data_IF_007996518497
#
_entry.id   IF_007996518497
#
_cell.length_a   1.000
_cell.length_b   1.000
_cell.length_c   1.000
_cell.angle_alpha   90.00
_cell.angle_beta   90.00
_cell.angle_gamma   90.00
#
_symmetry.space_group_name_H-M   'P 1'
#
loop_
_entity.id
_entity.type
_entity.pdbx_description
1 polymer ?
#
# COMPACT_ATOMS: atom_id res chain seq x y z
N UNK A 1 -40.74 85.53 47.20
CA UNK A 1 -40.70 86.72 47.19
C UNK A 1 -41.56 87.63 48.36
N UNK A 2 -41.51 87.55 49.42
CA UNK A 2 -41.94 88.03 50.63
C UNK A 2 -41.85 89.42 50.80
N UNK A 3 -42.58 90.51 50.02
CA UNK A 3 -42.30 92.09 50.35
C UNK A 3 -41.89 92.41 51.71
N UNK A 4 -40.73 92.49 51.87
CA UNK A 4 -40.08 93.52 53.33
C UNK A 4 -40.88 94.63 52.78
N UNK A 5 -42.24 94.95 54.34
CA UNK A 5 -42.71 96.02 54.44
C UNK A 5 -41.56 96.55 55.28
N UNK A 6 -40.77 98.06 54.84
CA UNK A 6 -39.62 98.38 55.48
C UNK A 6 -40.29 98.90 56.87
N UNK A 7 -39.96 98.81 57.88
CA UNK A 7 -40.36 99.66 59.20
C UNK A 7 -40.13 100.80 59.55
N UNK A 8 -39.87 101.71 58.51
CA UNK A 8 -40.25 102.94 57.89
C UNK A 8 -41.74 102.89 57.99
N UNK A 9 -42.22 102.05 57.32
CA UNK A 9 -44.01 102.04 57.25
C UNK A 9 -44.34 102.30 58.37
N UNK A 10 -44.04 100.80 59.51
CA UNK A 10 -44.36 100.51 60.34
C UNK A 10 -44.63 101.75 61.68
N UNK A 11 -43.20 102.05 61.49
CA UNK A 11 -43.34 103.36 62.70
C UNK A 11 -43.99 104.92 61.88
N UNK A 12 -44.11 104.98 60.71
CA UNK A 12 -44.88 105.67 60.22
C UNK A 12 -46.44 105.43 60.45
N UNK A 13 -46.73 103.82 60.31
CA UNK A 13 -47.97 104.01 60.09
C UNK A 13 -48.83 103.88 61.80
N UNK A 14 -47.69 103.50 62.96
CA UNK A 14 -48.07 103.85 64.31
C UNK A 14 -48.47 105.07 64.01
N UNK A 15 -47.49 106.39 63.76
CA UNK A 15 -48.18 107.62 63.99
C UNK A 15 -49.33 108.07 63.52
N UNK A 16 -49.51 107.91 62.01
CA UNK A 16 -50.72 107.72 61.44
C UNK A 16 -51.98 107.19 62.00
N UNK A 17 -51.84 106.12 62.49
CA UNK A 17 -53.09 105.41 63.49
C UNK A 17 -53.24 106.54 64.63
N UNK A 18 -52.84 106.57 65.04
CA UNK A 18 -52.74 107.75 66.32
C UNK A 18 -53.67 109.13 66.16
N UNK A 19 -53.02 109.83 64.75
CA UNK A 19 -53.40 110.86 64.25
C UNK A 19 -53.74 111.05 63.03
N UNK A 20 -54.97 110.65 62.57
CA UNK A 20 -55.45 110.38 61.43
C UNK A 20 -55.76 111.42 60.33
N UNK A 21 -56.17 112.73 61.05
CA UNK A 21 -56.03 113.92 60.70
C UNK A 21 -55.12 115.42 60.44
N UNK A 22 -54.03 115.00 60.92
CA UNK A 22 -52.86 115.84 60.89
C UNK A 22 -52.54 115.78 59.59
N UNK A 23 -52.18 117.28 59.06
CA UNK A 23 -51.66 117.40 58.32
C UNK A 23 -50.40 117.49 58.06
N UNK A 24 -49.53 116.98 57.18
CA UNK A 24 -48.06 116.44 56.36
C UNK A 24 -47.60 117.43 56.96
N UNK A 25 -47.07 118.21 57.25
CA UNK A 25 -46.49 119.06 58.55
C UNK A 25 -46.78 119.26 59.79
N UNK A 26 -47.91 118.97 60.35
CA UNK A 26 -47.73 118.69 61.37
C UNK A 26 -47.98 117.21 61.80
N UNK A 27 -47.61 116.22 61.34
CA UNK A 27 -47.21 115.39 60.91
C UNK A 27 -45.73 114.66 61.59
N UNK A 28 -45.42 115.41 60.71
CA UNK A 28 -43.12 115.85 60.43
C UNK A 28 -42.92 116.34 62.16
N UNK A 29 -43.94 117.06 62.52
CA UNK A 29 -43.38 117.69 63.73
C UNK A 29 -43.73 116.67 64.56
N UNK A 30 -45.26 116.03 65.06
CA UNK A 30 -45.51 114.54 65.74
C UNK A 30 -44.26 114.06 65.63
N UNK A 31 -43.98 113.72 64.63
CA UNK A 31 -43.28 112.72 64.58
C UNK A 31 -41.51 112.57 65.39
N UNK A 32 -41.19 114.01 64.86
CA UNK A 32 -39.65 114.51 65.59
C UNK A 32 -40.14 114.37 67.22
N UNK A 33 -41.45 114.65 68.19
CA UNK A 33 -41.37 115.11 69.41
C UNK A 33 -42.24 113.61 70.22
N UNK A 34 -43.29 112.89 69.40
CA UNK A 34 -43.15 111.14 70.07
C UNK A 34 -42.55 110.38 69.85
N UNK A 35 -41.54 110.17 69.68
CA UNK A 35 -40.70 109.27 69.50
C UNK A 35 -39.63 109.07 70.50
N UNK A 36 -40.28 108.15 71.62
CA UNK A 36 -39.21 107.89 73.10
C UNK A 36 -37.61 107.29 72.71
N UNK A 37 -37.22 107.75 73.52
CA UNK A 37 -35.65 106.85 73.41
C UNK A 37 -35.67 105.70 73.39
N UNK A 38 -36.29 105.56 74.41
CA UNK A 38 -36.76 103.91 74.00
C UNK A 38 -37.37 103.38 72.83
N UNK A 39 -38.08 103.91 71.80
CA UNK A 39 -38.26 103.47 70.42
C UNK A 39 -37.44 103.54 69.67
N UNK A 40 -36.49 104.30 69.72
CA UNK A 40 -35.19 104.72 69.07
C UNK A 40 -34.08 103.41 69.59
N UNK A 41 -33.94 103.22 70.49
CA UNK A 41 -32.97 102.13 71.44
C UNK A 41 -33.77 101.05 70.50
N UNK A 42 -35.46 100.64 70.83
CA UNK A 42 -35.50 99.04 70.28
C UNK A 42 -35.57 99.35 68.75
N UNK A 43 -35.69 100.41 67.81
CA UNK A 43 -35.15 100.23 66.65
C UNK A 43 -33.93 100.05 65.93
N UNK A 44 -32.53 101.01 67.30
CA UNK A 44 -31.17 99.82 66.62
C UNK A 44 -30.94 99.09 67.40
N UNK A 45 -31.76 98.00 68.05
CA UNK A 45 -31.43 96.96 68.36
C UNK A 45 -31.64 95.84 67.38
N UNK A 46 -33.17 96.17 66.71
CA UNK A 46 -33.54 95.43 65.95
C UNK A 46 -32.72 95.14 64.57
N UNK A 47 -32.30 96.55 64.00
CA UNK A 47 -31.57 97.18 62.83
C UNK A 47 -30.15 96.12 63.14
N UNK A 48 -29.33 95.94 64.50
CA UNK A 48 -28.41 95.15 64.70
C UNK A 48 -28.45 93.67 64.40
N UNK A 49 -29.66 93.12 64.98
CA UNK A 49 -30.07 92.22 64.73
C UNK A 49 -30.21 91.65 63.63
N UNK A 50 -31.79 92.44 62.54
CA UNK A 50 -31.47 92.27 60.94
C UNK A 50 -30.24 92.41 60.60
N UNK A 51 -29.07 93.32 60.91
CA UNK A 51 -27.58 93.01 60.30
C UNK A 51 -27.00 92.05 60.35
N UNK A 52 -27.03 91.64 61.96
CA UNK A 52 -26.51 90.16 62.19
C UNK A 52 -26.93 89.08 61.21
N UNK A 53 -28.68 88.79 61.01
CA UNK A 53 -29.02 88.05 60.43
C UNK A 53 -28.83 88.04 58.64
N UNK A 54 -28.98 89.57 57.81
CA UNK A 54 -28.34 89.68 56.67
C UNK A 54 -26.55 89.01 56.86
N UNK A 55 -25.86 89.54 57.62
CA UNK A 55 -24.50 88.95 57.56
C UNK A 55 -24.45 87.58 57.47
N UNK A 56 -25.05 86.52 58.47
CA UNK A 56 -25.13 85.32 58.32
C UNK A 56 -25.75 84.09 57.11
N UNK A 57 -26.94 84.85 56.38
CA UNK A 57 -27.12 84.52 55.41
C UNK A 57 -26.58 85.08 54.31
N UNK A 58 -25.84 85.52 54.48
CA UNK A 58 -24.76 86.08 53.24
C UNK A 58 -23.32 84.59 53.47
N UNK A 59 -23.25 84.94 54.54
CA UNK A 59 -22.36 84.11 54.47
C UNK A 59 -22.66 82.25 54.14
N UNK A 60 -24.19 81.96 55.05
CA UNK A 60 -24.84 80.76 54.07
C UNK A 60 -24.39 80.61 52.70
N UNK A 61 -25.08 81.72 52.24
CA UNK A 61 -25.19 81.79 50.50
C UNK A 61 -23.90 81.75 49.92
N UNK A 62 -22.84 82.68 50.24
CA UNK A 62 -21.75 82.26 49.80
C UNK A 62 -20.93 80.75 50.07
N UNK A 63 -21.11 80.29 51.21
CA UNK A 63 -20.82 78.40 51.48
C UNK A 63 -21.48 77.64 50.43
N UNK A 64 -22.56 78.32 50.21
CA UNK A 64 -23.60 77.38 49.24
C UNK A 64 -23.17 77.87 47.75
N UNK A 65 -23.05 79.11 47.47
CA UNK A 65 -22.20 78.71 45.77
C UNK A 65 -20.87 78.36 45.83
N UNK A 66 -19.77 78.01 46.85
CA UNK A 66 -18.72 77.81 46.89
C UNK A 66 -18.77 75.83 46.70
N UNK A 67 -20.22 75.53 47.34
CA UNK A 67 -20.08 74.06 47.56
C UNK A 67 -20.64 73.87 46.03
N UNK A 68 -21.65 74.53 45.41
CA UNK A 68 -22.50 74.29 44.04
C UNK A 68 -21.42 74.33 42.89
N UNK A 69 -20.51 75.50 43.31
CA UNK A 69 -19.09 75.28 42.21
C UNK A 69 -18.33 74.07 42.25
N UNK A 70 -17.63 73.62 43.22
CA UNK A 70 -16.93 72.35 43.64
C UNK A 70 -17.71 71.31 42.67
N UNK A 71 -19.06 71.32 43.10
CA UNK A 71 -19.76 70.08 42.27
C UNK A 71 -19.92 70.48 41.22
N UNK A 72 -19.97 71.30 40.36
CA UNK A 72 -19.88 71.88 39.14
C UNK A 72 -18.25 71.31 38.28
N UNK A 73 -17.37 71.82 38.83
CA UNK A 73 -16.42 71.38 38.43
C UNK A 73 -15.85 70.00 38.67
N UNK A 74 -16.98 69.54 39.75
CA UNK A 74 -16.51 67.66 39.87
C UNK A 74 -17.61 67.14 38.71
N UNK A 75 -18.67 67.35 38.24
CA UNK A 75 -19.32 66.84 36.92
C UNK A 75 -18.70 67.77 35.75
N UNK A 76 -18.18 68.53 35.73
CA UNK A 76 -16.99 68.73 34.44
C UNK A 76 -16.26 67.84 34.19
N UNK A 77 -15.14 67.15 35.16
CA UNK A 77 -14.02 66.54 35.72
C UNK A 77 -15.01 65.11 34.83
N UNK A 78 -15.82 64.76 35.33
CA UNK A 78 -16.52 63.35 35.10
C UNK A 78 -16.85 63.53 33.66
N UNK A 79 -17.44 64.40 33.48
CA UNK A 79 -17.62 64.59 32.02
C UNK A 79 -16.30 64.40 30.76
N UNK A 80 -15.54 64.99 31.56
CA UNK A 80 -13.86 64.60 30.52
C UNK A 80 -13.36 63.61 30.72
N UNK A 81 -13.33 62.62 31.96
CA UNK A 81 -12.56 61.49 31.27
C UNK A 81 -13.91 60.24 31.31
N UNK A 82 -15.08 60.75 31.26
CA UNK A 82 -16.14 59.76 30.58
C UNK A 82 -15.87 60.09 28.95
N UNK A 83 -15.59 60.99 28.70
CA UNK A 83 -15.27 61.45 26.74
C UNK A 83 -13.84 60.35 26.51
N UNK A 84 -13.01 60.79 27.31
CA UNK A 84 -11.97 60.05 27.47
C UNK A 84 -11.74 58.34 27.48
N UNK A 85 -12.53 58.07 28.03
CA UNK A 85 -12.98 56.33 28.41
C UNK A 85 -13.72 55.84 27.25
N UNK A 86 -14.46 56.82 26.62
CA UNK A 86 -15.67 56.68 25.69
C UNK A 86 -14.91 56.31 24.24
N UNK A 87 -13.74 57.37 24.00
CA UNK A 87 -12.78 57.57 23.14
C UNK A 87 -11.72 56.19 22.95
N UNK A 88 -11.26 56.15 24.57
CA UNK A 88 -10.38 54.51 25.14
C UNK A 88 -10.93 53.48 24.00
N UNK A 89 -12.44 53.43 24.71
CA UNK A 89 -12.96 51.84 24.22
C UNK A 89 -13.02 51.55 22.63
N UNK A 90 -13.53 52.96 22.07
CA UNK A 90 -14.09 52.98 20.59
C UNK A 90 -12.78 52.54 19.77
N UNK A 91 -11.73 53.21 20.30
CA UNK A 91 -10.18 52.45 19.56
C UNK A 91 -9.92 51.59 20.17
N UNK A 92 -9.93 50.73 21.26
CA UNK A 92 -9.19 49.36 21.42
C UNK A 92 -10.47 48.35 20.79
N UNK A 93 -11.66 48.67 21.17
CA UNK A 93 -12.65 48.00 20.12
C UNK A 93 -12.06 47.88 18.83
N UNK A 94 -11.74 49.00 17.89
CA UNK A 94 -11.96 49.28 16.46
C UNK A 94 -10.77 48.90 16.05
N UNK A 95 -9.41 48.50 17.14
CA UNK A 95 -8.26 47.42 16.95
C UNK A 95 -8.63 45.80 17.02
N UNK A 96 -9.74 45.42 17.70
CA UNK A 96 -9.82 44.79 18.40
C UNK A 96 -10.59 43.33 16.92
N UNK A 97 -11.19 44.09 16.37
CA UNK A 97 -12.29 43.88 14.79
C UNK A 97 -11.38 43.89 13.96
N UNK A 98 -10.97 44.78 13.88
CA UNK A 98 -9.68 44.77 12.96
C UNK A 98 -8.65 43.32 13.18
N UNK A 99 -8.44 43.22 13.68
CA UNK A 99 -7.42 42.26 14.17
C UNK A 99 -8.34 40.90 14.10
N UNK A 100 -9.37 40.74 14.58
CA UNK A 100 -10.16 39.75 14.34
C UNK A 100 -10.78 39.17 12.85
N UNK A 101 -10.68 40.48 11.88
CA UNK A 101 -11.15 40.47 10.94
C UNK A 101 -10.12 40.00 10.01
N UNK A 102 -8.98 40.56 10.11
CA UNK A 102 -7.39 40.08 9.78
C UNK A 102 -6.92 38.63 9.35
N UNK A 103 -7.39 38.06 10.73
CA UNK A 103 -6.90 36.47 11.27
C UNK A 103 -8.03 35.98 10.70
N UNK A 104 -9.41 36.12 10.38
CA UNK A 104 -10.44 35.51 9.63
C UNK A 104 -10.30 35.35 8.04
N UNK A 105 -9.58 36.46 8.04
CA UNK A 105 -9.22 36.57 6.18
C UNK A 105 -8.17 35.71 5.91
N UNK A 106 -7.09 35.56 6.89
CA UNK A 106 -5.72 34.85 7.06
C UNK A 106 -6.62 33.05 6.77
N UNK A 107 -7.25 33.08 7.71
CA UNK A 107 -7.58 31.24 7.84
C UNK A 107 -8.80 31.00 6.55
N UNK A 108 -9.16 32.01 5.86
CA UNK A 108 -10.36 31.37 4.44
C UNK A 108 -9.24 31.70 3.55
N UNK A 109 -8.09 32.27 3.80
CA UNK A 109 -7.57 32.31 2.38
C UNK A 109 -6.58 30.74 2.68
N UNK A 110 -6.30 30.20 3.78
CA UNK A 110 -5.61 29.51 4.41
C UNK A 110 -6.18 27.53 3.14
N UNK A 111 -7.59 27.66 4.12
CA UNK A 111 -8.55 26.60 3.85
C UNK A 111 -8.74 26.49 2.40
N UNK A 112 -8.83 27.53 1.67
CA UNK A 112 -9.09 27.21 0.51
C UNK A 112 -7.78 27.13 -0.03
N UNK A 113 -6.35 27.16 -0.15
CA UNK A 113 -5.25 26.28 -0.23
C UNK A 113 -5.36 25.04 0.07
N UNK A 114 -5.60 24.74 1.35
CA UNK A 114 -5.61 23.47 1.29
C UNK A 114 -6.98 22.36 1.09
N UNK A 115 -8.17 23.47 0.40
CA UNK A 115 -8.65 22.12 -0.21
C UNK A 115 -8.15 22.33 -2.01
N UNK A 116 -7.50 23.04 -2.05
CA UNK A 116 -6.62 23.32 -3.74
C UNK A 116 -5.93 21.70 -3.55
N UNK A 117 -4.88 22.24 -2.39
CA UNK A 117 -3.69 21.11 -2.45
C UNK A 117 -4.44 19.46 -2.11
N UNK A 118 -5.24 19.41 -1.63
CA UNK A 118 -5.94 18.06 -1.37
C UNK A 118 -7.11 17.74 -2.52
N UNK A 119 -6.96 18.59 -3.38
CA UNK A 119 -8.15 17.94 -4.67
C UNK A 119 -6.82 17.69 -5.20
N UNK A 120 -5.63 18.35 -5.54
CA UNK A 120 -4.05 17.76 -6.48
C UNK A 120 -3.72 16.44 -5.68
N UNK A 121 -3.77 16.34 -4.71
CA UNK A 121 -3.31 15.20 -3.89
C UNK A 121 -3.91 14.24 -4.17
N UNK A 122 -5.42 14.09 -4.22
CA UNK A 122 -6.03 12.97 -4.92
C UNK A 122 -6.18 12.81 -5.76
N UNK A 123 -6.28 13.48 -6.92
CA UNK A 123 -6.14 13.29 -8.15
C UNK A 123 -4.66 12.66 -8.73
N UNK A 124 -3.86 12.92 -7.77
CA UNK A 124 -2.30 12.50 -8.14
C UNK A 124 -2.54 10.90 -7.67
N UNK A 125 -2.81 10.36 -6.39
CA UNK A 125 -2.92 9.25 -5.49
C UNK A 125 -3.92 8.29 -6.50
N UNK A 126 -5.02 8.80 -7.32
CA UNK A 126 -6.12 8.10 -8.16
C UNK A 126 -5.39 8.01 -9.44
N UNK A 127 -4.51 9.01 -10.21
CA UNK A 127 -3.75 8.47 -10.98
C UNK A 127 -2.81 7.68 -11.31
N UNK A 128 -1.93 7.69 -9.72
CA UNK A 128 -0.98 6.63 -9.33
C UNK A 128 -1.21 5.04 -9.36
N UNK A 129 -2.44 4.62 -8.30
CA UNK A 129 -3.11 3.81 -8.02
C UNK A 129 -3.42 3.26 -9.35
N UNK A 130 -4.39 4.38 -10.29
CA UNK A 130 -4.71 3.33 -11.67
C UNK A 130 -3.85 3.54 -12.93
N UNK A 131 -2.72 3.87 -12.59
CA UNK A 131 -1.55 3.91 -13.33
C UNK A 131 -0.71 1.91 -12.80
N UNK A 132 -0.49 1.49 -11.53
CA UNK A 132 -0.11 0.75 -10.85
C UNK A 132 -0.95 -0.62 -11.12
N UNK A 133 -2.81 -0.28 -10.60
CA UNK A 133 -3.04 -1.13 -10.82
C UNK A 133 -3.55 -1.98 -12.28
N UNK A 134 -3.15 -1.26 -13.83
CA UNK A 134 -2.76 -1.69 -14.70
C UNK A 134 -1.86 -2.53 -15.24
N UNK A 135 -0.92 -2.02 -14.73
CA UNK A 135 0.14 -2.45 -14.46
C UNK A 135 0.51 -4.19 -14.10
N UNK A 136 0.21 -4.73 -12.82
CA UNK A 136 -0.46 -5.59 -12.18
C UNK A 136 -1.37 -6.25 -13.58
N UNK A 137 -2.27 -5.43 -13.61
CA UNK A 137 -3.44 -6.07 -14.23
C UNK A 137 -2.42 -7.05 -16.22
N UNK A 138 -1.88 -6.18 -16.79
CA UNK A 138 -1.16 -6.61 -17.33
C UNK A 138 0.41 -7.70 -17.67
N UNK A 139 0.50 -7.94 -15.85
CA UNK A 139 1.58 -8.58 -15.88
C UNK A 139 0.69 -10.18 -15.45
N UNK A 140 -0.36 -10.01 -14.76
CA UNK A 140 -0.94 -10.93 -14.75
C UNK A 140 -2.01 -11.40 -15.98
N UNK A 141 -2.10 -10.49 -16.76
CA UNK A 141 -2.09 -11.19 -18.03
C UNK A 141 -0.92 -11.86 -19.33
N UNK A 142 0.10 -11.41 -19.24
CA UNK A 142 1.51 -12.14 -19.46
C UNK A 142 1.64 -13.78 -19.15
N UNK A 143 1.47 -13.46 -17.34
CA UNK A 143 2.02 -15.05 -16.39
C UNK A 143 0.67 -15.84 -16.84
N UNK A 144 -0.69 -15.30 -17.28
CA UNK A 144 -1.59 -16.57 -17.20
C UNK A 144 -1.65 -16.58 -18.95
N UNK A 145 -0.75 -16.41 -20.02
CA UNK A 145 -1.13 -16.59 -21.43
C UNK A 145 0.12 -17.39 -21.25
N UNK A 146 1.41 -16.99 -20.57
CA UNK A 146 2.54 -18.03 -20.33
C UNK A 146 2.59 -19.46 -19.83
N UNK A 147 1.46 -19.55 -18.47
CA UNK A 147 1.13 -20.83 -18.04
C UNK A 147 0.11 -21.56 -19.00
N UNK A 148 -0.87 -20.96 -19.98
CA UNK A 148 -1.55 -21.98 -20.80
C UNK A 148 -0.74 -22.11 -21.83
N UNK A 149 0.23 -21.53 -22.32
CA UNK A 149 1.76 -22.00 -23.34
C UNK A 149 2.40 -22.93 -22.88
N UNK A 150 2.55 -22.99 -21.39
CA UNK A 150 3.75 -24.10 -20.93
C UNK A 150 2.70 -25.45 -20.68
N UNK A 151 1.78 -25.35 -20.26
CA UNK A 151 0.71 -25.99 -20.37
C UNK A 151 0.41 -27.22 -21.55
N UNK A 152 0.56 -26.53 -22.71
CA UNK A 152 0.23 -27.14 -23.70
C UNK A 152 1.18 -27.55 -24.23
N UNK A 153 2.36 -26.86 -23.74
CA UNK A 153 3.95 -28.05 -24.18
C UNK A 153 4.25 -28.83 -23.50
N UNK A 154 3.74 -28.95 -21.94
CA UNK A 154 3.89 -29.75 -21.58
C UNK A 154 2.95 -31.44 -21.63
N UNK A 155 1.98 -31.07 -22.21
CA UNK A 155 1.40 -32.03 -22.93
C UNK A 155 1.56 -32.98 -24.08
N UNK A 156 2.24 -31.93 -24.90
CA UNK A 156 3.45 -32.26 -25.95
C UNK A 156 4.54 -33.15 -25.55
N UNK A 157 5.44 -33.18 -24.31
CA UNK A 157 6.17 -33.11 -24.55
C UNK A 157 5.52 -34.90 -23.58
N UNK A 158 4.42 -35.04 -23.10
CA UNK A 158 3.83 -35.99 -22.76
C UNK A 158 3.61 -37.09 -23.80
N UNK A 159 3.31 -36.37 -24.55
CA UNK A 159 3.10 -37.19 -25.81
C UNK A 159 3.87 -37.92 -26.33
N UNK A 160 4.68 -37.21 -26.94
CA UNK A 160 6.11 -37.22 -27.39
C UNK A 160 7.13 -38.59 -26.44
N UNK A 161 6.67 -38.47 -25.18
CA UNK A 161 7.67 -39.50 -24.05
C UNK A 161 6.84 -40.57 -24.23
N UNK A 162 5.62 -40.91 -24.46
CA UNK A 162 4.95 -42.22 -25.03
C UNK A 162 5.36 -42.62 -26.45
N UNK A 163 5.28 -41.45 -27.17
CA UNK A 163 5.71 -42.58 -28.37
C UNK A 163 7.18 -42.67 -28.28
N UNK A 164 8.26 -42.48 -27.42
CA UNK A 164 9.40 -42.42 -27.85
C UNK A 164 9.58 -43.74 -26.89
N UNK A 165 8.89 -44.27 -25.76
CA UNK A 165 8.79 -45.35 -24.98
C UNK A 165 8.14 -46.57 -25.91
N UNK A 166 7.16 -46.56 -26.41
CA UNK A 166 6.66 -47.71 -27.54
C UNK A 166 7.86 -47.68 -28.40
N UNK A 167 8.54 -47.11 -28.72
CA UNK A 167 9.84 -46.85 -30.02
C UNK A 167 10.93 -47.94 -29.50
N UNK A 168 11.20 -47.69 -28.34
CA UNK A 168 12.29 -47.80 -27.61
C UNK A 168 11.91 -49.74 -27.14
N UNK A 169 10.43 -49.54 -26.74
CA UNK A 169 10.08 -51.13 -26.56
C UNK A 169 10.00 -51.97 -27.49
N UNK A 170 9.42 -51.42 -28.90
CA UNK A 170 9.76 -52.17 -30.08
C UNK A 170 11.14 -52.76 -30.49
N UNK A 171 11.75 -51.35 -29.97
CA UNK A 171 13.48 -51.87 -30.41
C UNK A 171 14.32 -53.00 -29.96
N UNK A 172 13.47 -53.10 -28.40
CA UNK A 172 14.07 -54.01 -27.08
C UNK A 172 13.54 -55.17 -27.83
N UNK A 173 12.56 -55.09 -27.71
CA UNK A 173 11.66 -56.72 -28.70
C UNK A 173 12.54 -56.90 -29.81
N UNK A 174 12.70 -56.16 -30.71
CA UNK A 174 13.95 -56.31 -31.67
C UNK A 174 14.87 -56.89 -31.63
N UNK A 175 16.02 -56.66 -30.57
CA UNK A 175 16.77 -56.90 -30.00
C UNK A 175 16.89 -58.25 -29.67
N UNK A 176 15.61 -58.57 -28.69
CA UNK A 176 15.51 -60.14 -27.95
C UNK A 176 15.22 -60.89 -28.49
N UNK A 177 14.93 -60.99 -29.65
CA UNK A 177 14.47 -61.63 -31.13
C UNK A 177 15.99 -62.45 -32.13
N UNK A 178 16.23 -61.40 -32.06
CA UNK A 178 17.88 -61.19 -32.81
C UNK A 178 19.04 -62.16 -31.88
N UNK A 179 18.85 -61.83 -30.66
CA UNK A 179 19.81 -62.53 -29.77
C UNK A 179 18.70 -64.20 -29.39
N UNK A 180 17.54 -64.37 -29.59
CA UNK A 180 17.04 -65.53 -29.39
C UNK A 180 17.44 -66.24 -30.58
N UNK A 181 17.78 -65.71 -31.96
CA UNK A 181 18.01 -65.98 -33.79
C UNK A 181 19.63 -66.15 -33.22
N UNK A 182 20.76 -65.85 -32.99
CA UNK A 182 21.57 -65.94 -32.10
C UNK A 182 21.91 -67.81 -31.46
N UNK A 183 21.34 -67.93 -31.08
CA UNK A 183 20.99 -69.36 -30.76
C UNK A 183 21.49 -70.43 -32.15
N UNK A 184 21.41 -70.23 -33.33
CA UNK A 184 22.02 -70.39 -34.54
C UNK A 184 23.51 -70.96 -34.50
N UNK A 185 24.25 -70.19 -33.38
CA UNK A 185 25.53 -70.56 -32.98
C UNK A 185 25.39 -72.22 -32.12
N UNK A 186 24.42 -72.11 -31.58
CA UNK A 186 24.63 -73.64 -31.00
C UNK A 186 24.38 -74.73 -32.05
N UNK A 187 23.48 -74.06 -33.01
CA UNK A 187 23.28 -75.28 -34.19
C UNK A 187 24.26 -75.28 -35.38
N UNK A 188 25.21 -74.47 -35.49
CA UNK A 188 26.47 -74.37 -35.88
C UNK A 188 27.14 -74.83 -35.31
N UNK A 189 27.04 -75.25 -33.74
CA UNK A 189 28.29 -76.19 -33.38
C UNK A 189 27.96 -77.84 -33.58
N UNK A 190 25.95 -77.75 -33.31
CA UNK A 190 26.09 -79.48 -33.81
C UNK A 190 26.39 -79.57 -34.91
N UNK A 191 26.23 -78.93 -36.23
CA UNK A 191 26.53 -78.73 -37.60
C UNK A 191 28.10 -79.24 -37.50
N UNK A 192 28.43 -78.45 -37.31
CA UNK A 192 30.39 -78.70 -37.11
C UNK A 192 30.49 -80.42 -36.76
N UNK A 193 29.81 -80.14 -35.20
CA UNK A 193 30.04 -82.08 -34.52
C UNK A 193 29.94 -82.95 -35.50
N UNK A 194 28.59 -82.83 -36.01
CA UNK A 194 28.39 -83.67 -37.02
C UNK A 194 28.98 -83.97 -38.29
N UNK A 195 29.34 -82.47 -38.91
CA UNK A 195 30.30 -82.89 -40.01
C UNK A 195 31.67 -83.64 -39.49
N UNK A 196 32.00 -83.32 -38.04
CA UNK A 196 33.52 -84.31 -38.12
C UNK A 196 32.94 -85.53 -38.10
N UNK A 197 31.95 -85.98 -36.90
CA UNK A 197 31.39 -87.66 -37.19
C UNK A 197 31.52 -87.78 -38.72
N UNK A 198 30.95 -87.69 -39.88
CA UNK A 198 30.87 -87.94 -41.05
C UNK A 198 32.33 -88.21 -41.96
N UNK A 199 33.08 -87.10 -41.48
CA UNK A 199 34.54 -86.91 -41.61
C UNK A 199 34.86 -88.04 -41.19
N UNK A 200 34.98 -88.22 -40.24
CA UNK A 200 35.76 -90.17 -39.23
C UNK A 200 34.84 -91.05 -40.02
N UNK A 201 33.94 -91.03 -40.30
CA UNK A 201 33.01 -92.46 -40.90
C UNK A 201 33.66 -92.17 -42.17
N UNK A 202 33.46 -91.51 -42.94
CA UNK A 202 34.29 -91.34 -44.62
C UNK A 202 36.04 -92.11 -44.60
N UNK A 203 36.31 -91.59 -43.75
CA UNK A 203 37.98 -92.04 -43.32
C UNK A 203 38.33 -93.27 -43.31
N UNK A 204 37.24 -93.75 -42.28
CA UNK A 204 37.26 -95.61 -41.75
C UNK A 204 37.28 -95.84 -42.96
N UNK A 205 35.78 -95.62 -43.53
CA UNK A 205 35.41 -96.28 -44.91
C UNK A 205 36.38 -96.61 -46.17
N UNK A 206 37.14 -95.22 -46.40
CA UNK A 206 38.23 -95.06 -47.33
C UNK A 206 38.91 -96.46 -46.71
N UNK A 207 39.53 -96.30 -45.64
CA UNK A 207 40.23 -97.49 -45.33
C UNK A 207 39.76 -98.49 -45.36
N UNK A 208 38.66 -99.30 -45.25
CA UNK A 208 37.78 -100.63 -45.25
C UNK A 208 37.83 -100.60 -46.83
N UNK A 209 37.15 -99.59 -47.88
CA UNK A 209 38.06 -100.13 -48.74
C UNK A 209 38.71 -100.15 -49.89
N UNK A 210 39.77 -99.76 -49.20
CA UNK A 210 41.47 -99.95 -49.64
C UNK A 210 41.67 -101.38 -49.08
N UNK A 211 41.47 -101.74 -47.99
CA UNK A 211 41.98 -103.34 -47.30
C UNK A 211 40.49 -104.16 -48.37
N UNK A 212 39.49 -104.14 -48.75
CA UNK A 212 38.85 -105.00 -49.55
C UNK A 212 39.38 -105.08 -50.88
N UNK A 213 39.99 -103.41 -51.59
CA UNK A 213 40.91 -103.44 -52.37
C UNK A 213 42.09 -104.40 -52.53
N UNK A 214 42.88 -104.23 -51.63
CA UNK A 214 43.89 -105.18 -51.12
C UNK A 214 43.88 -106.85 -51.35
N UNK A 215 42.68 -107.18 -50.78
CA UNK A 215 42.12 -108.52 -50.13
C UNK A 215 41.06 -109.33 -52.00
N UNK A 216 40.66 -108.12 -52.58
CA UNK A 216 39.99 -108.66 -53.93
C UNK A 216 41.11 -109.16 -54.88
N UNK A 217 42.47 -107.86 -54.41
CA UNK A 217 43.73 -108.39 -55.27
C UNK A 217 44.08 -108.99 -54.91
N UNK A 218 44.51 -110.01 -53.67
CA UNK A 218 44.82 -111.11 -53.37
C UNK A 218 43.92 -112.55 -53.93
N UNK A 219 43.23 -112.32 -53.77
CA UNK A 219 41.95 -113.52 -54.57
C UNK A 219 41.88 -113.48 -56.18
N UNK A 220 42.23 -112.22 -56.33
CA UNK A 220 42.33 -112.42 -58.18
C UNK A 220 43.73 -113.18 -57.98
N UNK A 221 44.61 -112.16 -57.40
CA UNK A 221 46.21 -113.17 -58.01
C UNK A 221 46.29 -114.86 -57.23
N UNK A 222 45.72 -115.15 -56.29
CA UNK A 222 45.13 -116.75 -55.78
C UNK A 222 44.29 -117.03 -56.93
N UNK A 223 43.36 -116.72 -57.64
CA UNK A 223 42.77 -117.29 -58.70
C UNK A 223 43.28 -117.15 -59.97
N UNK A 224 44.36 -116.64 -60.31
CA UNK A 224 45.17 -116.72 -61.53
C UNK A 224 46.65 -118.01 -60.93
N UNK A 225 46.71 -118.37 -59.99
CA UNK A 225 47.29 -119.20 -59.64
C UNK A 225 46.86 -120.49 -59.83
N UNK A 226 45.71 -120.10 -59.40
CA UNK A 226 44.94 -121.80 -59.21
C UNK A 226 44.44 -122.27 -60.72
N UNK A 227 43.99 -120.96 -61.76
CA UNK A 227 43.95 -121.25 -62.88
C UNK A 227 45.32 -121.85 -63.86
N UNK A 228 46.41 -121.47 -63.52
CA UNK A 228 47.63 -121.44 -63.72
C UNK A 228 48.27 -123.03 -63.38
N UNK A 229 48.15 -123.62 -62.41
CA UNK A 229 47.90 -125.15 -61.47
C UNK A 229 47.04 -125.63 -62.62
N UNK A 230 45.82 -125.03 -62.31
CA UNK A 230 45.06 -126.13 -63.48
C UNK A 230 45.10 -126.15 -64.56
N UNK A 231 45.82 -125.31 -65.36
CA UNK A 231 46.78 -125.62 -66.89
C UNK A 231 47.70 -126.25 -67.02
N UNK A 232 49.22 -127.05 -65.79
CA UNK A 232 49.41 -127.04 -65.39
C UNK A 232 49.21 -128.92 -65.61
N UNK A 233 48.13 -128.82 -64.56
CA UNK A 233 47.53 -130.64 -64.38
C UNK A 233 47.14 -130.73 -65.85
N UNK A 234 46.81 -130.32 -66.78
CA UNK A 234 46.21 -130.50 -67.84
C UNK A 234 46.80 -130.45 -69.12
N UNK A 235 48.16 -130.55 -68.71
CA UNK A 235 49.59 -130.19 -69.74
C UNK A 235 49.37 -131.82 -70.11
N UNK A 236 50.04 -132.61 -71.24
CA UNK A 236 49.65 -134.11 -71.53
C UNK A 236 51.31 -134.34 -72.11
N UNK A 237 51.70 -135.26 -71.00
CA UNK A 237 53.29 -135.96 -71.81
C UNK A 237 52.71 -137.47 -71.80
N UNK A 238 52.05 -137.23 -73.09
CA UNK A 238 51.99 -138.38 -73.33
C UNK A 238 53.42 -139.05 -75.29
N UNK A 239 54.07 -139.02 -74.29
CA UNK A 239 55.18 -139.39 -75.31
C UNK A 239 56.65 -140.41 -75.00
N UNK A 240 56.50 -141.38 -74.27
CA UNK A 240 57.34 -142.55 -73.73
C UNK A 240 56.64 -144.17 -74.17
N UNK A 241 55.77 -144.41 -74.72
CA UNK A 241 55.16 -145.27 -74.72
C UNK A 241 55.02 -146.30 -76.31
N UNK A 242 56.54 -145.66 -76.79
CA UNK A 242 56.73 -146.37 -78.82
C UNK A 242 58.00 -146.29 -79.18
N UNK A 243 58.33 -147.32 -78.30
CA UNK A 243 59.87 -147.83 -79.36
C UNK A 243 60.42 -149.00 -78.55
N UNK A 244 60.52 -150.34 -79.63
CA UNK A 244 61.31 -151.30 -79.42
C UNK A 244 60.42 -153.15 -78.59
N UNK A 245 59.37 -152.70 -79.82
CA UNK A 245 59.48 -154.76 -79.84
C UNK A 245 58.60 -154.50 -81.40
N UNK A 246 59.37 -155.71 -82.17
CA UNK A 246 60.41 -156.62 -82.37
C UNK A 246 60.83 -156.88 -83.75
N UNK A 247 62.04 -157.49 -84.02
CA UNK A 247 62.12 -158.68 -85.29
C UNK A 247 63.58 -159.60 -85.21
N UNK A 248 63.19 -160.33 -85.79
CA UNK A 248 63.68 -161.62 -86.07
C UNK A 248 65.01 -162.52 -85.20
N UNK A 249 64.71 -163.64 -85.43
CA UNK A 249 64.56 -164.79 -86.03
C UNK A 249 66.01 -164.65 -87.05
N UNK A 250 66.93 -165.12 -86.60
CA UNK A 250 68.12 -166.08 -87.09
C UNK A 250 69.13 -166.56 -85.77
#
# INVERSE_FOLDING_TARGET
>A
MTMCHSHHSYLFSKVLERHPNLTNEELAKEFKTSISRDDVDAFKAFVADELIWSRFRCLALRQGRDLIAKFQARIDKFDEELADEKKRIESTGFYFIQHYMSHIKTLMAENKRLEEEHAVEKKKLESKHKAECQDYSRQIEKVWAENKRLTAENTEVKHLNKDLKEKRDVQVRKFEVLLAEAGLEKEVKRKGEKIKDLEDEVADLKQDNAELRKDNAKLKKGLAELVESKEVLRAPSTKAWLKLIPLMTR
#
